data_IF_777017913297
#
_entry.id   IF_777017913297
#
_cell.length_a   1.000
_cell.length_b   1.000
_cell.length_c   1.000
_cell.angle_alpha   90.00
_cell.angle_beta   90.00
_cell.angle_gamma   90.00
#
_symmetry.space_group_name_H-M   'P 1'
#
loop_
_entity.id
_entity.type
_entity.pdbx_description
1 polymer ?
#
# COMPACT_ATOMS: atom_id res chain seq x y z
N UNK A 1 -7.08 -3.51 21.67
CA UNK A 1 -7.74 -2.83 20.14
C UNK A 1 -8.15 -3.79 19.10
N UNK A 2 -9.41 -3.59 18.45
CA UNK A 2 -9.69 -4.03 17.60
C UNK A 2 -9.37 -3.78 16.16
N UNK A 3 -9.16 -4.93 15.09
CA UNK A 3 -8.52 -4.29 14.04
C UNK A 3 -10.23 -3.63 12.72
N UNK A 4 -9.65 -3.07 12.11
CA UNK A 4 -10.80 -2.18 11.14
C UNK A 4 -11.20 -3.17 9.69
N UNK A 5 -12.02 -3.48 9.34
CA UNK A 5 -12.72 -3.70 7.87
C UNK A 5 -12.07 -2.67 6.85
N UNK A 6 -11.46 -3.31 6.21
CA UNK A 6 -11.15 -2.18 4.94
C UNK A 6 -12.67 -1.21 4.65
N UNK A 7 -13.40 -1.29 4.68
CA UNK A 7 -14.97 -1.04 4.84
C UNK A 7 -14.79 0.40 5.61
N UNK A 8 -14.84 0.42 6.65
CA UNK A 8 -15.11 1.12 7.94
C UNK A 8 -13.51 2.07 8.20
N UNK A 9 -12.47 1.50 7.45
CA UNK A 9 -11.19 2.36 7.13
C UNK A 9 -11.43 3.57 6.40
N UNK A 10 -11.90 3.13 4.97
CA UNK A 10 -12.62 4.37 3.95
C UNK A 10 -13.57 5.06 4.26
N UNK A 11 -14.21 4.16 4.52
CA UNK A 11 -15.24 5.69 5.44
C UNK A 11 -15.46 6.15 6.38
N UNK A 12 -14.47 6.07 7.27
CA UNK A 12 -14.29 7.08 8.12
C UNK A 12 -13.37 7.94 7.98
N UNK A 13 -11.80 7.72 6.82
CA UNK A 13 -10.27 8.20 7.01
C UNK A 13 -11.28 9.78 6.33
N UNK A 14 -10.00 10.60 6.93
CA UNK A 14 -10.20 12.33 6.29
C UNK A 14 -10.30 12.13 4.82
N UNK A 15 -10.63 13.30 3.82
CA UNK A 15 -10.14 13.43 2.51
C UNK A 15 -8.56 13.66 2.10
N UNK A 16 -8.44 12.83 1.19
CA UNK A 16 -6.86 12.55 1.16
C UNK A 16 -6.23 11.62 1.62
N UNK A 17 -6.80 10.82 2.31
CA UNK A 17 -6.10 9.33 2.80
C UNK A 17 -6.63 8.44 1.30
N UNK A 18 -5.92 7.24 1.66
CA UNK A 18 -5.89 5.64 0.46
C UNK A 18 -5.73 4.84 2.07
N UNK A 19 -6.41 3.84 1.91
CA UNK A 19 -5.76 2.28 2.23
C UNK A 19 -5.49 1.36 1.57
N UNK A 20 -3.93 1.22 1.37
CA UNK A 20 -3.48 0.14 0.57
C UNK A 20 -2.69 -0.63 1.48
N UNK A 21 -2.48 -2.13 0.77
CA UNK A 21 -1.69 -3.40 1.88
C UNK A 21 -1.44 -2.99 3.27
N UNK A 22 -2.72 -2.75 4.07
CA UNK A 22 -2.96 -3.18 5.55
C UNK A 22 -2.79 -1.64 6.30
N UNK A 23 -2.33 -0.14 5.64
CA UNK A 23 -2.09 0.56 6.28
C UNK A 23 -3.18 1.91 5.41
N UNK A 24 -3.18 2.82 6.39
CA UNK A 24 -3.48 4.50 5.75
C UNK A 24 -2.20 5.17 5.60
N UNK A 25 -2.67 5.19 4.38
CA UNK A 25 -1.71 6.44 3.12
C UNK A 25 -1.97 7.74 2.97
N UNK A 26 -0.66 8.85 3.00
CA UNK A 26 -1.37 10.30 2.37
C UNK A 26 0.05 10.98 2.16
N UNK A 27 -0.10 12.07 1.46
CA UNK A 27 1.03 12.74 1.14
C UNK A 27 0.70 13.44 1.65
N UNK A 28 1.54 14.83 1.89
CA UNK A 28 1.79 15.89 2.37
C UNK A 28 2.14 17.02 1.24
N UNK A 29 1.68 18.05 0.53
CA UNK A 29 2.46 19.00 -0.94
C UNK A 29 3.11 19.87 -0.22
N UNK A 30 4.37 19.76 0.71
CA UNK A 30 4.52 20.81 0.93
C UNK A 30 5.73 21.62 0.15
N UNK A 31 5.47 21.82 -0.62
CA UNK A 31 5.98 22.81 -1.90
C UNK A 31 7.54 22.79 -1.75
N UNK A 32 8.35 22.62 -0.44
CA UNK A 32 9.60 22.70 -0.05
C UNK A 32 10.43 22.05 1.24
N UNK A 33 11.16 21.30 1.01
CA UNK A 33 12.01 20.84 2.45
C UNK A 33 11.52 21.61 3.79
N UNK A 34 11.71 23.00 3.87
CA UNK A 34 11.58 24.00 5.48
C UNK A 34 10.34 23.28 5.69
N UNK A 35 9.01 23.52 4.93
CA UNK A 35 7.60 23.05 5.49
C UNK A 35 7.59 21.90 5.65
N UNK A 36 8.06 21.00 5.05
CA UNK A 36 8.07 19.69 5.29
C UNK A 36 8.27 19.49 6.19
N UNK A 37 9.46 20.24 7.00
CA UNK A 37 10.44 19.60 7.98
C UNK A 37 9.72 20.01 9.14
N UNK A 38 9.14 21.24 8.68
CA UNK A 38 8.12 21.75 10.16
C UNK A 38 6.77 21.02 10.50
N UNK A 39 6.17 20.50 9.58
CA UNK A 39 5.18 19.56 9.97
C UNK A 39 5.85 18.37 10.32
N UNK A 40 6.66 17.62 9.98
CA UNK A 40 7.09 16.31 10.25
C UNK A 40 7.17 16.45 11.98
N UNK A 41 8.18 17.69 12.79
CA UNK A 41 8.47 17.86 13.81
C UNK A 41 6.47 18.29 14.69
N UNK A 42 5.80 19.46 14.15
CA UNK A 42 4.46 19.09 14.59
C UNK A 42 3.91 17.55 15.09
N UNK A 43 3.85 16.83 13.66
CA UNK A 43 3.39 15.61 13.43
C UNK A 43 4.04 14.56 14.97
N UNK A 44 5.10 14.56 14.55
CA UNK A 44 6.18 14.33 15.99
C UNK A 44 5.25 14.23 17.20
N UNK A 45 5.27 15.90 17.62
CA UNK A 45 5.25 15.82 19.11
C UNK A 45 3.54 15.55 18.70
N UNK A 46 2.88 15.59 17.74
CA UNK A 46 1.51 14.95 18.05
C UNK A 46 1.33 13.49 18.81
N UNK A 47 2.39 12.61 17.80
CA UNK A 47 2.75 11.14 17.86
C UNK A 47 3.07 11.09 19.34
N UNK A 48 4.28 11.63 20.21
CA UNK A 48 4.34 11.55 21.44
C UNK A 48 3.21 11.70 22.04
N UNK A 49 2.54 12.38 21.91
CA UNK A 49 1.03 13.00 23.22
C UNK A 49 0.15 11.79 22.64
N UNK A 50 -0.31 10.92 21.57
CA UNK A 50 -1.27 9.99 21.45
C UNK A 50 -0.52 8.99 21.61
N UNK A 51 1.25 8.63 22.02
CA UNK A 51 1.48 7.23 22.48
C UNK A 51 1.20 6.25 20.82
N UNK A 52 1.02 7.07 19.45
CA UNK A 52 0.83 6.37 18.35
C UNK A 52 1.63 6.96 17.24
N UNK A 53 2.39 6.31 16.72
CA UNK A 53 3.79 7.05 15.99
C UNK A 53 3.22 6.67 14.44
N UNK A 54 3.37 7.36 13.75
CA UNK A 54 3.14 6.88 11.63
C UNK A 54 4.64 6.88 11.37
N UNK A 55 4.51 6.17 10.47
CA UNK A 55 6.33 6.19 9.64
C UNK A 55 5.85 7.66 8.34
N UNK A 56 7.26 8.36 8.63
CA UNK A 56 7.02 9.95 7.91
C UNK A 56 8.02 9.67 6.75
N UNK A 57 8.07 9.59 6.12
CA UNK A 57 9.53 10.22 4.88
C UNK A 57 9.45 11.57 3.65
N UNK A 58 10.23 12.19 4.92
CA UNK A 58 10.49 13.79 4.52
C UNK A 58 11.31 13.47 2.96
N UNK A 59 10.52 14.06 2.05
CA UNK A 59 11.33 14.21 0.33
C UNK A 59 11.24 15.88 0.79
N UNK A 60 11.91 16.21 -0.90
CA UNK A 60 12.15 17.80 -0.82
C UNK A 60 11.10 18.17 -1.13
N UNK A 61 9.81 18.01 -1.21
CA UNK A 61 8.51 18.65 -1.59
C UNK A 61 7.13 18.27 -1.29
N UNK A 62 7.45 16.77 -0.44
CA UNK A 62 6.22 15.79 0.06
C UNK A 62 7.08 15.72 1.01
N UNK A 63 5.76 15.18 2.04
CA UNK A 63 5.73 14.32 2.92
C UNK A 63 4.75 13.06 3.02
N UNK A 64 5.30 11.91 2.92
CA UNK A 64 4.66 10.72 2.78
C UNK A 64 4.54 10.49 4.47
N UNK A 65 3.10 9.95 4.64
CA UNK A 65 2.79 9.64 5.85
C UNK A 65 1.94 8.07 5.88
N UNK A 66 2.37 7.17 6.80
CA UNK A 66 1.59 5.64 7.24
C UNK A 66 1.25 5.65 8.31
N UNK A 67 0.30 5.28 8.33
CA UNK A 67 -1.00 4.94 9.71
C UNK A 67 -0.74 3.40 9.20
N UNK A 68 -0.37 2.86 10.47
CA UNK A 68 -0.98 1.35 11.22
C UNK A 68 -0.94 1.09 12.70
N UNK A 69 -1.05 0.51 13.15
CA UNK A 69 -1.33 0.32 14.61
C UNK A 69 -0.30 -1.05 14.64
N UNK A 70 0.68 -0.96 15.18
CA UNK A 70 2.40 -1.76 14.91
C UNK A 70 1.46 -3.16 16.06
N UNK A 71 1.25 -3.15 17.25
CA UNK A 71 0.50 -3.70 17.83
C UNK A 71 -0.10 -4.88 17.52
N UNK A 72 -0.91 -4.81 16.66
CA UNK A 72 -1.77 -5.39 15.94
C UNK A 72 -2.06 -5.55 14.83
N UNK A 73 -0.88 -5.17 13.64
CA UNK A 73 -0.49 -5.08 12.82
C UNK A 73 -1.42 -4.62 11.75
N UNK A 74 -2.32 -4.01 11.88
CA UNK A 74 -3.68 -3.68 11.04
C UNK A 74 -4.13 -2.09 11.93
N UNK A 75 -4.84 -1.62 10.53
CA UNK A 75 -5.50 -0.50 11.07
C UNK A 75 -6.80 -0.70 12.07
N UNK A 76 -6.21 0.75 13.11
CA UNK A 76 -7.60 0.67 14.05
C UNK A 76 -8.06 1.96 14.09
N UNK A 77 -8.81 2.18 15.07
CA UNK A 77 -9.22 3.51 15.59
C UNK A 77 -8.25 4.28 15.82
N UNK A 78 -7.31 4.37 16.57
CA UNK A 78 -6.43 5.21 16.65
C UNK A 78 -5.81 5.80 15.68
N UNK A 79 -5.37 5.01 14.68
CA UNK A 79 -4.88 5.43 12.80
C UNK A 79 -5.77 6.74 12.94
N UNK A 80 -7.34 6.13 12.15
CA UNK A 80 -8.35 6.84 12.32
C UNK A 80 -8.24 8.10 12.78
N UNK A 81 -8.08 7.98 14.32
CA UNK A 81 -7.91 9.68 15.03
C UNK A 81 -6.77 10.50 14.75
N UNK A 82 -5.54 9.70 14.34
CA UNK A 82 -4.68 10.64 14.41
C UNK A 82 -4.36 10.97 12.48
N UNK A 83 -4.94 10.36 11.94
CA UNK A 83 -5.24 10.98 10.28
C UNK A 83 -5.74 11.88 10.56
N UNK A 84 -7.11 12.57 11.49
CA UNK A 84 -7.33 13.87 11.62
C UNK A 84 -6.77 14.52 12.16
N UNK A 85 -5.65 14.32 12.72
CA UNK A 85 -4.81 15.32 13.86
C UNK A 85 -3.90 15.51 12.42
N UNK A 86 -3.53 14.62 11.67
CA UNK A 86 -2.30 15.02 10.26
C UNK A 86 -3.33 16.10 9.34
N UNK A 87 -4.50 15.54 9.27
CA UNK A 87 -5.19 16.84 8.55
C UNK A 87 -5.10 18.04 9.08
N UNK A 88 -5.39 18.12 10.71
CA UNK A 88 -6.09 19.48 11.07
C UNK A 88 -4.60 20.40 10.99
N UNK A 89 -3.34 19.29 11.29
CA UNK A 89 -2.10 20.38 10.74
C UNK A 89 -2.09 20.73 9.59
N UNK A 90 -2.02 20.14 8.64
CA UNK A 90 -1.92 20.27 7.65
C UNK A 90 -2.94 21.45 7.19
N UNK A 91 -3.91 21.64 7.69
CA UNK A 91 -5.29 22.76 7.25
C UNK A 91 -4.36 23.75 7.76
N UNK A 92 -4.28 23.70 9.17
CA UNK A 92 -3.91 25.23 9.82
C UNK A 92 -2.30 25.69 9.23
N UNK A 93 -1.22 24.35 8.68
CA UNK A 93 0.00 24.96 7.67
C UNK A 93 -0.31 25.27 6.35
N UNK A 94 -1.27 25.35 5.78
CA UNK A 94 -1.95 25.61 4.43
C UNK A 94 -1.66 24.48 3.60
N UNK A 95 -1.37 23.28 3.98
CA UNK A 95 -0.80 22.11 2.86
C UNK A 95 -1.83 21.21 2.65
N UNK A 96 -1.76 20.84 1.47
CA UNK A 96 -2.67 19.87 1.06
C UNK A 96 -2.80 18.37 1.22
N UNK A 97 -3.35 18.03 1.46
CA UNK A 97 -3.39 16.05 1.52
C UNK A 97 -3.73 15.76 0.23
N UNK A 98 -2.69 14.66 -0.53
CA UNK A 98 -3.17 13.83 -2.01
C UNK A 98 -3.30 12.22 -1.56
N UNK A 99 -3.96 11.67 -2.04
CA UNK A 99 -4.25 10.33 -2.08
C UNK A 99 -3.74 9.95 -3.34
N UNK A 100 -3.72 10.76 -4.39
CA UNK A 100 -3.63 10.56 -6.28
C UNK A 100 -2.19 10.21 -6.17
N UNK A 101 -2.13 9.02 -7.20
CA UNK A 101 -0.46 8.41 -7.33
C UNK A 101 -0.06 7.92 -6.08
N UNK A 102 -0.29 7.75 -4.92
CA UNK A 102 0.06 6.68 -4.15
C UNK A 102 0.05 5.29 -4.50
N UNK A 103 1.19 4.66 -4.66
CA UNK A 103 0.54 3.48 -4.79
C UNK A 103 1.73 2.26 -4.07
N UNK A 104 1.35 1.02 -3.85
CA UNK A 104 2.00 0.19 -2.92
C UNK A 104 2.71 -0.93 -4.19
N UNK A 105 3.75 -1.61 -3.96
CA UNK A 105 4.01 -2.46 -4.74
C UNK A 105 4.06 -3.50 -3.78
N UNK A 106 3.98 -4.69 -4.15
CA UNK A 106 3.65 -6.22 -3.25
C UNK A 106 4.21 -7.29 -4.86
N UNK A 107 5.36 -8.33 -4.51
CA UNK A 107 5.63 -9.26 -5.22
C UNK A 107 4.67 -10.29 -4.57
N UNK A 108 4.43 -11.26 -5.57
CA UNK A 108 3.72 -12.36 -5.52
C UNK A 108 4.41 -13.12 -5.99
N UNK A 109 4.98 -14.34 -5.55
CA UNK A 109 5.80 -15.49 -6.36
C UNK A 109 4.76 -16.58 -6.38
N UNK A 110 4.44 -17.19 -7.11
CA UNK A 110 3.94 -18.28 -7.47
C UNK A 110 4.63 -19.48 -7.20
N UNK A 111 4.08 -20.75 -6.38
CA UNK A 111 4.31 -21.60 -6.01
C UNK A 111 3.48 -22.74 -5.66
N UNK A 112 3.79 -24.19 -6.26
CA UNK A 112 2.79 -25.34 -6.27
C UNK A 112 2.97 -25.70 -4.30
N UNK A 113 3.88 -25.21 -3.98
CA UNK A 113 4.17 -25.59 -2.57
C UNK A 113 5.09 -24.88 -1.91
N UNK A 114 4.70 -24.05 -1.42
CA UNK A 114 4.88 -22.77 -0.68
C UNK A 114 5.85 -22.62 0.46
N UNK A 115 5.59 -23.59 1.11
CA UNK A 115 6.60 -23.96 2.47
C UNK A 115 7.56 -24.81 2.45
N UNK A 116 7.56 -24.88 1.25
CA UNK A 116 9.49 -25.57 0.78
C UNK A 116 10.59 -24.71 0.19
N UNK A 117 9.97 -23.05 0.16
CA UNK A 117 10.92 -22.23 -0.39
C UNK A 117 10.26 -21.29 0.69
N UNK A 118 9.49 -20.83 1.54
CA UNK A 118 9.41 -20.05 2.29
C UNK A 118 10.44 -19.55 3.23
N UNK A 119 10.88 -20.21 3.74
CA UNK A 119 12.61 -20.48 4.64
C UNK A 119 13.49 -19.95 3.84
N UNK A 120 13.80 -20.27 2.28
CA UNK A 120 14.71 -19.55 1.86
C UNK A 120 14.70 -17.99 1.63
N UNK A 121 13.46 -18.01 1.34
CA UNK A 121 12.95 -16.27 0.96
C UNK A 121 13.17 -15.39 2.45
N UNK A 122 12.81 -15.67 3.82
CA UNK A 122 12.71 -15.43 4.72
C UNK A 122 14.60 -15.36 5.11
N UNK A 123 15.04 -16.07 5.23
CA UNK A 123 16.70 -16.12 4.90
C UNK A 123 17.63 -15.22 3.96
N UNK A 124 16.77 -14.74 3.24
CA UNK A 124 17.57 -14.36 2.05
C UNK A 124 16.81 -12.45 1.97
N UNK A 125 15.81 -12.31 2.62
CA UNK A 125 15.01 -11.07 2.81
C UNK A 125 15.20 -10.87 4.45
N UNK A 126 15.63 -11.27 4.93
CA UNK A 126 16.02 -11.23 6.47
C UNK A 126 14.83 -10.79 6.85
N UNK A 127 13.73 -11.76 6.71
CA UNK A 127 12.13 -11.00 6.87
C UNK A 127 11.59 -12.18 8.11
N UNK A 128 10.26 -11.81 8.41
CA UNK A 128 9.65 -12.90 8.87
C UNK A 128 8.57 -13.20 8.43
N UNK A 129 8.22 -14.69 8.67
CA UNK A 129 7.60 -15.44 8.28
C UNK A 129 5.84 -14.93 8.40
N UNK A 130 4.81 -14.70 7.25
CA UNK A 130 3.65 -14.71 8.18
C UNK A 130 2.90 -16.09 7.79
N UNK A 131 1.74 -15.95 7.35
CA UNK A 131 0.54 -16.91 6.97
C UNK A 131 1.64 -17.39 5.49
N UNK A 132 0.95 -16.96 4.70
CA UNK A 132 1.87 -17.17 3.26
C UNK A 132 2.35 -15.79 2.55
N UNK A 133 3.32 -15.79 3.76
CA UNK A 133 4.24 -13.86 3.18
C UNK A 133 5.71 -14.17 3.86
N UNK A 134 6.43 -13.00 3.49
CA UNK A 134 7.80 -12.97 3.85
C UNK A 134 8.09 -11.18 4.15
N UNK A 135 8.02 -10.85 5.30
CA UNK A 135 8.07 -9.47 5.50
C UNK A 135 9.60 -8.95 6.18
N UNK A 136 9.33 -7.89 5.53
CA UNK A 136 10.74 -6.84 5.71
C UNK A 136 10.24 -5.57 5.72
N UNK A 137 10.51 -4.78 7.08
CA UNK A 137 9.92 -3.40 6.75
C UNK A 137 10.73 -2.34 5.86
N UNK A 138 11.91 -2.92 4.88
CA UNK A 138 12.52 -2.35 4.69
C UNK A 138 12.30 -2.48 3.07
N UNK A 139 11.73 -3.87 3.01
CA UNK A 139 11.37 -4.00 1.07
C UNK A 139 9.40 -4.41 0.99
N UNK A 140 9.64 -4.40 -0.21
CA UNK A 140 8.09 -5.05 -0.59
C UNK A 140 7.70 -6.35 0.35
N UNK A 141 7.16 -6.43 0.63
CA UNK A 141 5.66 -7.13 0.82
C UNK A 141 6.44 -8.76 0.00
N UNK A 142 6.62 -9.57 -0.04
CA UNK A 142 6.79 -11.18 -1.08
C UNK A 142 5.68 -12.37 -0.20
N UNK A 143 4.50 -12.17 -1.29
CA UNK A 143 3.62 -13.35 -0.72
C UNK A 143 3.72 -14.59 -1.74
N UNK A 144 2.97 -15.80 -1.24
CA UNK A 144 2.90 -16.72 -1.98
C UNK A 144 1.97 -17.14 -2.77
N UNK A 145 1.59 -17.07 -3.85
CA UNK A 145 0.44 -17.36 -4.64
C UNK A 145 0.54 -19.14 -5.09
N UNK A 146 -0.58 -20.21 -3.98
CA UNK A 146 -0.67 -21.21 -4.58
C UNK A 146 -1.01 -21.10 -6.25
N UNK A 147 -0.14 -22.34 -6.95
CA UNK A 147 -0.13 -22.18 -8.43
C UNK A 147 -0.33 -23.86 -8.39
N UNK A 148 -0.29 -24.15 -10.16
CA UNK A 148 0.12 -25.38 -11.03
C UNK A 148 1.36 -25.23 -10.94
N UNK A 149 2.24 -26.38 -11.60
CA UNK A 149 3.47 -27.06 -12.46
C UNK A 149 3.69 -26.70 -13.49
N UNK A 150 2.80 -25.99 -14.36
CA UNK A 150 2.85 -25.41 -15.76
C UNK A 150 3.88 -24.83 -15.92
N UNK A 151 4.72 -25.42 -17.19
CA UNK A 151 5.96 -24.42 -17.52
C UNK A 151 5.79 -24.24 -19.28
N UNK A 152 6.62 -23.53 -19.43
CA UNK A 152 6.67 -22.50 -19.35
C UNK A 152 5.54 -20.96 -18.64
N UNK A 153 6.13 -20.44 -17.48
CA UNK A 153 5.06 -19.64 -17.30
C UNK A 153 6.02 -18.37 -16.41
N UNK A 154 5.25 -17.25 -15.87
CA UNK A 154 5.70 -15.79 -15.45
C UNK A 154 5.53 -16.72 -13.92
N UNK A 155 6.57 -16.99 -13.35
CA UNK A 155 6.09 -17.19 -11.91
C UNK A 155 6.17 -15.88 -10.88
N UNK A 156 6.63 -15.07 -11.34
CA UNK A 156 6.74 -13.34 -10.11
C UNK A 156 5.30 -13.19 -11.04
N UNK A 157 4.84 -12.37 -10.19
CA UNK A 157 4.18 -10.79 -10.58
C UNK A 157 4.44 -9.70 -9.66
N UNK A 158 4.18 -8.40 -9.75
CA UNK A 158 4.23 -7.08 -9.26
C UNK A 158 2.70 -7.32 -8.77
N UNK A 159 2.14 -6.81 -7.74
CA UNK A 159 0.92 -6.37 -7.67
C UNK A 159 1.23 -5.01 -6.83
N UNK A 160 0.36 -4.19 -7.78
CA UNK A 160 0.46 -2.35 -7.78
C UNK A 160 -0.84 -2.44 -6.87
N UNK A 161 -1.08 -2.10 -5.85
CA UNK A 161 -2.12 -1.84 -4.94
C UNK A 161 -2.43 -0.05 -4.88
N UNK A 162 -3.39 0.00 -5.05
CA UNK A 162 -3.67 1.67 -6.06
C UNK A 162 -5.23 2.02 -5.34
N UNK A 163 -5.71 3.09 -5.60
CA UNK A 163 -7.07 3.82 -4.97
C UNK A 163 -7.73 3.54 -6.15
N UNK A 164 -8.70 2.82 -5.92
CA UNK A 164 -9.72 2.67 -7.08
C UNK A 164 -10.28 3.93 -8.06
N UNK A 165 -9.90 4.81 -7.85
CA UNK A 165 -10.33 5.88 -8.95
C UNK A 165 -8.97 5.87 -10.00
N UNK A 166 -8.24 5.33 -9.79
CA UNK A 166 -7.10 5.51 -10.42
C UNK A 166 -7.09 4.20 -11.46
N UNK A 167 -7.90 2.95 -11.22
CA UNK A 167 -7.58 1.93 -11.69
C UNK A 167 -7.94 1.55 -13.06
N UNK A 168 -9.15 3.01 -13.79
CA UNK A 168 -9.33 2.39 -14.82
C UNK A 168 -8.67 3.18 -15.59
N UNK A 169 -8.22 4.57 -15.24
CA UNK A 169 -7.24 5.47 -16.20
C UNK A 169 -6.03 4.57 -16.33
N UNK A 170 -5.15 3.90 -15.17
CA UNK A 170 -4.11 2.95 -15.48
C UNK A 170 -4.32 1.73 -16.39
N UNK A 171 -5.60 1.22 -16.59
CA UNK A 171 -5.83 0.48 -17.56
C UNK A 171 -5.61 0.73 -19.02
N UNK A 172 -6.25 1.73 -18.80
CA UNK A 172 -6.77 2.82 -20.11
C UNK A 172 -5.46 3.00 -20.82
N UNK A 173 -4.73 3.83 -20.30
CA UNK A 173 -3.12 3.74 -20.35
C UNK A 173 -2.24 2.72 -20.95
N UNK A 174 -2.14 1.70 -19.92
CA UNK A 174 -1.55 0.31 -20.40
C UNK A 174 -2.26 -0.25 -21.22
N UNK A 175 -3.39 -0.57 -21.78
CA UNK A 175 -3.77 -0.61 -23.49
C UNK A 175 -3.44 0.29 -24.32
N UNK A 176 -3.63 1.58 -24.28
CA UNK A 176 -3.12 2.22 -25.16
C UNK A 176 -1.28 2.11 -25.46
N UNK A 177 -0.77 2.12 -24.35
CA UNK A 177 0.91 2.19 -24.46
C UNK A 177 1.12 0.17 -25.30
N UNK A 178 0.24 -0.35 -25.38
CA UNK A 178 0.36 -1.39 -26.22
C UNK A 178 0.02 -3.12 -25.61
N UNK A 179 -0.52 -2.75 -24.02
CA UNK A 179 -0.46 -3.60 -23.23
C UNK A 179 -2.02 -4.31 -23.25
N UNK A 180 -2.27 -5.30 -22.45
CA UNK A 180 -3.58 -6.17 -22.71
C UNK A 180 -4.24 -6.12 -21.21
N UNK A 181 -5.57 -6.00 -21.09
CA UNK A 181 -6.56 -6.15 -20.53
C UNK A 181 -6.29 -8.12 -20.18
N UNK A 182 -5.75 -8.74 -19.36
CA UNK A 182 -5.77 -10.35 -19.65
C UNK A 182 -7.03 -10.88 -18.69
N UNK A 183 -7.37 -10.66 -17.92
CA UNK A 183 -8.49 -10.70 -17.17
C UNK A 183 -8.84 -10.19 -15.98
N UNK A 184 -9.84 -9.63 -15.65
CA UNK A 184 -10.94 -9.00 -14.87
C UNK A 184 -12.08 -9.54 -13.88
N UNK A 185 -11.80 -10.86 -13.83
CA UNK A 185 -12.93 -11.90 -13.11
C UNK A 185 -13.04 -11.92 -11.79
N UNK A 186 -12.02 -11.35 -11.14
CA UNK A 186 -11.55 -10.80 -9.80
C UNK A 186 -11.83 -9.09 -9.69
N UNK A 187 -12.27 -8.44 -10.28
CA UNK A 187 -12.32 -7.10 -10.04
C UNK A 187 -13.66 -7.08 -9.16
N UNK A 188 -13.79 -6.31 -8.32
CA UNK A 188 -13.22 -4.75 -8.13
C UNK A 188 -11.40 -5.21 -7.13
N UNK A 189 -11.55 -6.40 -6.93
CA UNK A 189 -10.17 -6.40 -5.86
C UNK A 189 -9.11 -6.80 -6.62
N UNK A 190 -9.15 -6.59 -7.84
CA UNK A 190 -7.90 -7.22 -8.55
C UNK A 190 -8.32 -7.09 -10.09
N UNK A 191 -7.34 -6.46 -11.01
CA UNK A 191 -7.43 -6.99 -12.63
C UNK A 191 -6.16 -7.38 -12.83
N UNK A 192 -5.73 -8.14 -13.80
CA UNK A 192 -4.65 -8.67 -14.30
C UNK A 192 -3.73 -8.50 -15.92
N UNK A 193 -3.06 -7.15 -16.05
CA UNK A 193 -2.91 -6.22 -17.56
C UNK A 193 -1.28 -7.25 -17.62
N UNK A 194 -1.13 -7.21 -19.35
CA UNK A 194 -0.45 -7.94 -19.62
C UNK A 194 0.47 -6.76 -20.74
N UNK A 195 1.84 -6.84 -20.65
CA UNK A 195 2.81 -5.73 -21.52
C UNK A 195 2.69 -6.95 -23.08
N UNK A 196 3.33 -5.71 -24.17
CA UNK A 196 3.80 -6.48 -25.17
C UNK A 196 4.68 -7.91 -25.38
N UNK A 197 5.48 -7.89 -24.16
CA UNK A 197 6.25 -9.50 -24.34
C UNK A 197 6.14 -10.66 -23.42
N UNK A 198 4.46 -9.94 -22.56
CA UNK A 198 4.01 -11.28 -22.18
C UNK A 198 4.30 -11.35 -20.67
N UNK A 199 4.62 -9.98 -20.23
CA UNK A 199 4.55 -9.77 -18.82
C UNK A 199 3.75 -9.45 -17.84
N UNK A 200 3.22 -10.03 -17.23
CA UNK A 200 1.91 -9.61 -16.29
C UNK A 200 1.68 -8.90 -15.04
N UNK A 201 0.74 -8.23 -14.92
CA UNK A 201 0.86 -7.14 -13.29
C UNK A 201 -0.42 -7.14 -13.30
N UNK A 202 -0.72 -7.38 -11.80
CA UNK A 202 -1.89 -7.11 -10.72
C UNK A 202 -2.18 -5.36 -10.59
N UNK A 203 -3.23 -5.16 -11.18
CA UNK A 203 -3.25 -3.91 -10.40
C UNK A 203 -4.90 -4.33 -9.33
N UNK A 204 -4.47 -4.30 -7.63
CA UNK A 204 -4.98 -4.55 -6.74
C UNK A 204 -5.87 -3.72 -5.87
N UNK A 205 -6.84 -3.33 -5.53
CA UNK A 205 -7.80 -2.27 -4.62
C UNK A 205 -7.87 -3.44 -3.36
N UNK A 206 -8.65 -2.54 -2.46
CA UNK A 206 -8.41 -3.16 -0.95
C UNK A 206 -10.00 -3.44 -1.16
N UNK A 207 -10.99 -3.31 -2.65
CA UNK A 207 -12.24 -3.54 -2.72
C UNK A 207 -12.73 -5.32 -2.15
N UNK A 208 -13.84 -5.58 -2.12
CA UNK A 208 -14.24 -7.06 -1.87
C UNK A 208 -13.43 -8.02 -1.29
N UNK A 209 -12.26 -7.84 -0.69
CA UNK A 209 -11.17 -8.74 0.16
C UNK A 209 -11.83 -9.04 1.38
N UNK A 210 -11.83 -10.44 1.46
CA UNK A 210 -12.57 -11.12 2.66
C UNK A 210 -11.58 -11.24 3.48
#
# INVERSE_FOLDING_TARGET
>A
MTKLTAREIVERAPDGWVYLLGALHTRLRTGDFATGLALVNAIGAAAEAADHHPDLDLRYTYVDVTLVSHDIGAVSGRDLRFARTVADLCEEAGVALEREGIAKLEFALDSPESGKIVPFWAAVLRGEIGTDEVKNPDLPTLWFQQSGNDEPRQRWHPDLWVDPSEVQERIDAAIKAGGRLVSDAEAPSFWVLEDPDGNKVCLCTWQDRT
#
